data_IF_900397199468
#
_entry.id   IF_900397199468
#
_cell.length_a   1.000
_cell.length_b   1.000
_cell.length_c   1.000
_cell.angle_alpha   90.00
_cell.angle_beta   90.00
_cell.angle_gamma   90.00
#
_symmetry.space_group_name_H-M   'P 1'
#
loop_
_entity.id
_entity.type
_entity.pdbx_description
1 polymer ?
#
# COMPACT_ATOMS: atom_id res chain seq x y z
N UNK A 1 -18.31 -21.05 29.42
CA UNK A 1 -17.25 -19.70 29.17
C UNK A 1 -16.00 -19.43 28.61
N UNK A 2 -16.04 -18.27 28.36
CA UNK A 2 -14.75 -18.22 27.18
C UNK A 2 -13.87 -17.66 28.09
N UNK A 3 -12.47 -18.51 27.74
CA UNK A 3 -11.27 -18.06 28.29
C UNK A 3 -11.11 -16.59 28.65
N UNK A 4 -10.61 -15.96 29.60
CA UNK A 4 -10.35 -14.85 29.77
C UNK A 4 -9.05 -14.50 29.20
N UNK A 5 -9.31 -13.54 27.45
CA UNK A 5 -7.95 -13.42 27.21
C UNK A 5 -7.61 -11.98 27.16
N UNK A 6 -5.98 -12.47 27.25
CA UNK A 6 -5.08 -11.55 28.02
C UNK A 6 -4.92 -10.08 27.30
N UNK A 7 -5.36 -8.95 27.77
CA UNK A 7 -5.65 -7.93 27.10
C UNK A 7 -3.44 -7.28 26.76
N UNK A 8 -3.83 -6.95 24.94
CA UNK A 8 -2.54 -6.54 24.46
C UNK A 8 -2.61 -4.92 23.91
N UNK A 9 -1.99 -4.11 23.58
CA UNK A 9 -2.09 -3.37 22.82
C UNK A 9 -0.71 -3.20 21.69
N UNK A 10 -1.06 -2.76 20.44
CA UNK A 10 -0.04 -3.25 19.45
C UNK A 10 0.00 -1.58 18.67
N UNK A 11 1.25 -1.64 18.38
CA UNK A 11 1.39 -0.36 17.88
C UNK A 11 1.66 -1.13 15.94
N UNK A 12 0.95 -0.29 15.27
CA UNK A 12 0.16 -1.20 13.96
C UNK A 12 0.75 0.03 13.55
N UNK A 13 1.21 -0.02 12.60
CA UNK A 13 1.57 0.71 11.17
C UNK A 13 1.16 0.74 10.10
N UNK A 14 0.77 1.75 9.26
CA UNK A 14 -0.11 2.00 8.03
C UNK A 14 0.52 3.22 7.38
N UNK A 15 0.02 3.24 5.95
CA UNK A 15 0.04 4.10 5.16
C UNK A 15 -0.84 5.20 4.89
N UNK A 16 -0.56 6.29 4.60
CA UNK A 16 -1.91 7.29 4.21
C UNK A 16 -3.13 7.05 3.36
N UNK A 17 -3.61 5.90 3.25
CA UNK A 17 -4.10 5.78 1.72
C UNK A 17 -5.45 4.77 2.12
N UNK A 18 -6.54 4.10 1.55
CA UNK A 18 -7.31 3.96 1.48
C UNK A 18 -6.88 2.27 1.91
N UNK A 19 -6.44 1.73 0.81
CA UNK A 19 -6.10 0.08 0.94
C UNK A 19 -5.15 0.19 2.10
N UNK A 20 -4.61 0.46 2.79
CA UNK A 20 -3.44 0.27 3.99
C UNK A 20 -4.67 0.52 5.17
N UNK A 21 -5.59 1.00 5.53
CA UNK A 21 -6.69 1.33 6.37
C UNK A 21 -7.71 0.84 6.44
N UNK A 22 -8.11 0.33 5.21
CA UNK A 22 -9.73 0.00 5.38
C UNK A 22 -10.08 -1.59 5.93
N UNK A 23 -9.41 -1.99 6.40
CA UNK A 23 -9.69 -3.37 6.88
C UNK A 23 -9.24 -2.86 8.72
N UNK A 24 -8.23 -2.39 8.77
CA UNK A 24 -8.00 -2.10 10.82
C UNK A 24 -8.72 -1.09 11.30
N UNK A 25 -9.07 0.51 10.15
CA UNK A 25 -10.22 0.77 10.52
C UNK A 25 -11.41 0.50 11.13
N UNK A 26 -12.11 -0.35 10.00
CA UNK A 26 -13.11 -1.07 10.41
C UNK A 26 -13.27 -1.73 11.38
N UNK A 27 -11.90 -3.04 11.98
CA UNK A 27 -11.46 -3.68 12.80
C UNK A 27 -11.96 -2.56 14.56
N UNK A 28 -11.39 -1.88 14.26
CA UNK A 28 -11.73 -0.55 15.43
C UNK A 28 -12.85 0.04 15.51
N UNK A 29 -13.17 0.33 14.32
CA UNK A 29 -14.46 1.38 14.58
C UNK A 29 -15.86 0.16 14.86
N UNK A 30 -16.01 -1.00 14.18
CA UNK A 30 -16.76 -1.87 14.89
C UNK A 30 -16.86 -2.90 16.10
N UNK A 31 -15.65 -2.68 16.63
CA UNK A 31 -15.34 -3.35 17.90
C UNK A 31 -14.45 -4.89 18.08
N UNK A 32 -14.47 -5.09 16.56
CA UNK A 32 -13.94 -6.56 16.57
C UNK A 32 -12.41 -6.95 16.93
N UNK A 33 -11.79 -5.73 17.23
CA UNK A 33 -10.33 -5.88 17.91
C UNK A 33 -10.28 -5.73 19.32
N UNK A 34 -11.64 -5.11 20.09
CA UNK A 34 -12.12 -4.90 21.71
C UNK A 34 -11.91 -6.46 21.64
N UNK A 35 -13.36 -6.96 21.26
CA UNK A 35 -13.43 -8.64 21.19
C UNK A 35 -12.81 -9.01 21.67
N UNK A 36 -11.43 -9.13 20.49
CA UNK A 36 -10.10 -10.28 20.81
C UNK A 36 -9.23 -9.71 21.61
N UNK A 37 -9.83 -8.37 22.78
CA UNK A 37 -8.70 -8.09 23.79
C UNK A 37 -7.47 -7.10 23.28
N UNK A 38 -7.88 -6.56 21.57
CA UNK A 38 -6.62 -5.73 21.43
C UNK A 38 -7.04 -4.28 21.13
N UNK A 39 -6.22 -3.86 21.59
CA UNK A 39 -5.78 -2.14 21.49
C UNK A 39 -4.91 -1.69 20.76
N UNK A 40 -5.38 -0.94 19.84
CA UNK A 40 -4.25 -0.37 18.62
C UNK A 40 -3.65 0.90 18.55
N UNK A 41 -2.78 0.95 18.12
CA UNK A 41 -2.23 2.28 18.31
C UNK A 41 -1.51 2.22 17.14
N UNK A 42 -2.38 3.09 15.93
CA UNK A 42 -1.84 3.71 14.52
C UNK A 42 -0.80 4.77 14.43
N UNK A 43 0.31 4.33 13.86
CA UNK A 43 1.09 4.98 13.11
C UNK A 43 1.49 4.95 11.94
N UNK A 44 1.52 6.28 11.64
CA UNK A 44 1.89 6.56 9.51
C UNK A 44 3.24 6.64 9.57
N UNK A 45 3.39 6.02 8.29
CA UNK A 45 4.61 5.78 7.69
C UNK A 45 4.28 5.89 6.31
N UNK A 46 5.60 6.23 5.60
CA UNK A 46 4.88 6.81 4.04
C UNK A 46 5.52 5.47 3.11
N UNK A 47 6.16 4.39 3.69
CA UNK A 47 6.45 3.34 2.54
C UNK A 47 6.51 1.98 3.32
N UNK A 48 7.05 0.79 2.55
CA UNK A 48 6.87 -0.13 3.23
C UNK A 48 8.22 -0.57 3.85
N UNK A 49 8.94 -0.14 3.39
CA UNK A 49 10.57 -0.01 3.94
C UNK A 49 11.48 0.60 5.15
N UNK A 50 10.29 1.55 5.27
CA UNK A 50 10.69 2.58 6.39
C UNK A 50 9.81 1.59 7.84
N UNK A 51 8.38 1.35 7.15
CA UNK A 51 7.74 0.37 8.44
C UNK A 51 8.63 -0.74 8.48
N UNK A 52 9.43 -1.42 7.41
CA UNK A 52 10.43 -2.61 8.19
C UNK A 52 11.32 -2.38 9.17
N UNK A 53 11.99 -1.00 8.75
CA UNK A 53 12.99 -0.68 10.07
C UNK A 53 12.92 -0.17 11.17
N UNK A 54 11.30 0.15 11.11
CA UNK A 54 10.80 0.85 12.51
C UNK A 54 10.55 -0.53 13.16
N UNK A 55 9.79 -1.66 12.71
CA UNK A 55 9.48 -3.03 12.99
C UNK A 55 10.77 -3.21 13.48
N UNK A 56 12.05 -4.00 13.23
CA UNK A 56 13.70 -3.97 13.72
C UNK A 56 13.77 -3.27 14.94
N UNK A 57 13.69 -2.46 15.07
CA UNK A 57 14.08 -1.03 15.84
C UNK A 57 13.38 -1.56 17.53
N UNK A 58 12.29 -2.19 16.85
CA UNK A 58 10.91 -3.03 17.73
C UNK A 58 10.11 -1.68 18.24
N UNK A 59 9.72 -0.55 17.79
CA UNK A 59 8.95 0.39 17.75
C UNK A 59 7.65 -0.18 17.35
N UNK A 60 7.71 -0.48 16.21
CA UNK A 60 6.22 -1.24 16.02
C UNK A 60 6.06 -2.87 15.72
N UNK A 61 5.34 -3.24 16.10
CA UNK A 61 4.56 -4.78 16.64
C UNK A 61 4.17 -4.93 14.93
N UNK A 62 3.13 -4.71 14.31
CA UNK A 62 2.82 -5.63 12.95
C UNK A 62 2.49 -4.29 12.21
N UNK A 63 2.51 -4.29 10.83
CA UNK A 63 2.80 -3.17 9.91
C UNK A 63 1.86 -3.97 8.52
N UNK A 64 1.80 -2.58 7.57
CA UNK A 64 1.47 -2.79 6.23
C UNK A 64 2.12 -2.72 4.77
N UNK A 65 2.14 -3.49 4.06
CA UNK A 65 3.53 -3.30 3.15
C UNK A 65 2.69 -3.57 1.71
N UNK A 66 3.39 -2.90 0.78
CA UNK A 66 2.65 -3.25 -0.52
C UNK A 66 3.85 -4.34 -1.09
N UNK A 67 3.44 -4.47 -2.47
CA UNK A 67 4.56 -5.52 -2.90
C UNK A 67 5.69 -4.96 -3.30
N UNK A 68 6.17 -4.28 -3.46
CA UNK A 68 8.01 -3.93 -3.74
C UNK A 68 8.55 -3.99 -2.40
N UNK A 69 7.94 -4.18 -1.35
CA UNK A 69 8.49 -4.63 -0.26
C UNK A 69 8.24 -5.92 0.36
N UNK A 70 7.46 -6.80 -0.28
CA UNK A 70 7.29 -8.26 -0.12
C UNK A 70 8.92 -9.03 -0.23
N UNK A 71 10.39 -8.34 -0.99
CA UNK A 71 11.41 -8.73 -1.51
C UNK A 71 11.91 -8.83 0.44
N UNK A 72 11.80 -8.35 0.90
CA UNK A 72 12.32 -7.93 2.00
C UNK A 72 11.78 -9.40 3.31
N UNK A 73 10.86 -9.67 2.91
CA UNK A 73 10.31 -10.84 3.39
C UNK A 73 10.67 -12.28 2.88
N UNK A 74 10.87 -11.64 1.47
CA UNK A 74 11.55 -13.15 1.01
C UNK A 74 12.73 -13.22 1.47
N UNK A 75 13.46 -12.33 1.93
CA UNK A 75 14.90 -12.51 2.40
C UNK A 75 14.99 -12.67 3.73
N UNK A 76 14.10 -12.54 4.38
CA UNK A 76 13.52 -13.18 5.72
C UNK A 76 13.90 -11.93 6.69
N UNK A 77 13.88 -10.63 6.26
CA UNK A 77 13.96 -9.70 7.56
C UNK A 77 12.23 -8.99 8.10
N UNK A 78 11.50 -10.03 7.47
CA UNK A 78 10.13 -9.95 8.11
C UNK A 78 8.66 -11.00 7.74
N UNK A 79 7.88 -11.23 8.31
CA UNK A 79 7.07 -12.51 8.42
C UNK A 79 5.50 -11.64 7.56
N UNK A 80 5.00 -12.57 6.68
CA UNK A 80 3.66 -12.09 6.07
C UNK A 80 2.99 -13.06 6.46
N UNK A 81 1.80 -12.48 7.46
CA UNK A 81 0.68 -13.64 8.56
C UNK A 81 -0.79 -13.17 7.64
N UNK A 82 -0.73 -12.24 6.97
CA UNK A 82 -2.30 -11.75 6.60
C UNK A 82 -2.40 -11.45 5.42
N UNK A 83 -2.96 -11.54 4.43
CA UNK A 83 -3.26 -10.12 2.75
C UNK A 83 -4.60 -9.39 3.23
N UNK A 84 -4.14 -8.35 2.74
CA UNK A 84 -4.88 -7.08 3.22
C UNK A 84 -5.88 -7.31 1.71
N UNK A 85 -4.96 -7.01 0.27
CA UNK A 85 -6.25 -6.99 -0.95
C UNK A 85 -4.89 -7.46 -2.31
N UNK A 86 -5.76 -7.26 -3.18
CA UNK A 86 -5.21 -7.27 -4.36
C UNK A 86 -4.88 -5.93 -4.87
N UNK A 87 -3.96 -5.50 -5.21
CA UNK A 87 -3.83 -3.97 -5.60
C UNK A 87 -3.75 -3.84 -6.87
N UNK A 88 -4.51 -2.47 -7.58
CA UNK A 88 -4.55 -1.97 -8.71
C UNK A 88 -4.04 -0.28 -8.57
N UNK A 89 -3.48 0.15 -7.31
CA UNK A 89 -3.41 1.53 -7.06
C UNK A 89 -1.64 2.13 -7.75
N UNK A 90 -1.35 1.15 -8.46
CA UNK A 90 0.14 1.76 -8.75
C UNK A 90 0.22 2.05 -10.26
N UNK A 91 0.89 3.07 -10.43
CA UNK A 91 0.61 3.22 -11.85
C UNK A 91 1.60 4.36 -12.30
N UNK A 92 2.17 3.67 -13.64
CA UNK A 92 3.26 4.71 -14.61
C UNK A 92 3.01 6.22 -14.74
N UNK A 93 3.35 7.44 -15.04
CA UNK A 93 2.55 8.34 -15.39
C UNK A 93 3.52 8.85 -16.54
N UNK A 94 3.54 9.08 -17.49
CA UNK A 94 4.31 10.14 -18.67
C UNK A 94 3.81 11.75 -18.06
N UNK A 95 4.44 12.65 -18.41
CA UNK A 95 4.03 13.81 -18.63
C UNK A 95 3.97 14.47 -19.62
N UNK A 96 4.17 15.53 -19.78
CA UNK A 96 3.91 16.48 -21.37
C UNK A 96 5.13 15.35 -22.37
N UNK A 97 4.38 15.30 -23.64
CA UNK A 97 4.70 14.84 -24.42
C UNK A 97 5.21 13.26 -24.73
N UNK A 98 4.84 12.70 -23.62
CA UNK A 98 5.13 11.01 -23.04
C UNK A 98 3.54 10.48 -22.64
N UNK A 99 3.67 9.56 -24.42
CA UNK A 99 2.22 9.07 -24.18
C UNK A 99 2.55 7.21 -24.20
N UNK A 100 3.49 6.79 -24.79
CA UNK A 100 4.00 5.48 -24.80
C UNK A 100 5.11 5.30 -23.32
N UNK A 101 5.62 3.82 -23.26
CA UNK A 101 6.67 3.62 -22.28
C UNK A 101 7.62 3.69 -23.30
N UNK A 102 7.54 3.38 -24.16
CA UNK A 102 8.65 4.10 -25.23
C UNK A 102 9.49 4.68 -25.73
N UNK A 103 8.66 6.26 -24.87
CA UNK A 103 8.83 7.32 -24.94
C UNK A 103 9.66 7.83 -23.78
N UNK A 104 10.32 6.64 -23.01
CA UNK A 104 10.68 7.18 -21.71
C UNK A 104 12.50 6.80 -21.52
N UNK A 105 12.41 6.56 -23.21
CA UNK A 105 14.24 6.01 -23.21
C UNK A 105 14.92 7.21 -23.39
N UNK A 106 15.64 7.32 -22.31
CA UNK A 106 16.88 8.24 -22.52
C UNK A 106 15.95 9.77 -21.28
N UNK A 107 14.59 9.65 -20.76
CA UNK A 107 13.84 10.81 -19.76
C UNK A 107 14.59 9.87 -18.47
N UNK A 108 14.15 11.38 -18.00
CA UNK A 108 14.20 11.66 -16.30
C UNK A 108 13.02 11.14 -15.68
N UNK A 109 12.84 9.50 -14.83
CA UNK A 109 11.42 9.19 -14.79
C UNK A 109 12.14 9.08 -12.68
N UNK A 110 11.26 9.62 -12.16
CA UNK A 110 11.26 9.20 -10.69
C UNK A 110 10.38 7.79 -10.33
N UNK A 111 10.64 7.62 -9.27
CA UNK A 111 10.05 6.56 -8.55
C UNK A 111 10.88 6.13 -7.13
N UNK A 112 10.35 5.20 -6.51
CA UNK A 112 10.53 5.07 -4.46
C UNK A 112 11.26 3.76 -4.75
N UNK A 113 13.12 3.59 -4.99
CA UNK A 113 13.19 2.26 -4.53
C UNK A 113 12.48 1.62 -3.40
N UNK A 114 12.61 0.26 -3.81
CA UNK A 114 12.19 -1.04 -2.36
C UNK A 114 10.86 -0.54 -2.39
N UNK A 115 9.68 0.09 -3.62
CA UNK A 115 8.43 0.04 -3.64
C UNK A 115 7.73 -0.89 -4.43
N UNK A 116 6.44 -0.75 -4.31
CA UNK A 116 6.35 -1.30 -5.80
C UNK A 116 6.09 -0.11 -6.98
N UNK A 117 6.43 1.31 -6.55
CA UNK A 117 6.42 2.08 -7.80
C UNK A 117 7.54 1.49 -8.54
N UNK A 118 8.93 0.74 -8.35
CA UNK A 118 9.84 0.41 -9.01
C UNK A 118 9.61 -0.50 -9.76
N UNK A 119 8.80 -1.51 -8.90
CA UNK A 119 7.82 -2.80 -9.72
C UNK A 119 7.21 -2.64 -10.81
N UNK A 120 6.05 -1.53 -10.77
CA UNK A 120 5.64 -0.88 -11.81
C UNK A 120 6.56 0.11 -13.07
N UNK A 121 7.27 0.34 -12.37
CA UNK A 121 8.63 0.68 -13.51
C UNK A 121 9.01 0.00 -14.31
N UNK A 122 9.84 -1.14 -14.03
CA UNK A 122 10.59 -2.28 -13.91
C UNK A 122 9.66 -2.88 -14.99
N UNK A 123 8.89 -3.43 -14.91
CA UNK A 123 7.92 -3.94 -15.28
C UNK A 123 7.60 -3.46 -16.95
N UNK A 124 7.07 -2.15 -16.81
CA UNK A 124 6.67 -1.72 -17.62
C UNK A 124 7.71 -1.32 -18.84
N UNK A 125 9.21 -1.11 -18.60
CA UNK A 125 10.42 -1.12 -19.00
C UNK A 125 10.60 -2.54 -20.29
N UNK A 126 10.52 -3.53 -18.78
CA UNK A 126 10.73 -4.65 -19.49
C UNK A 126 9.30 -5.38 -20.71
N UNK A 127 8.84 -4.78 -20.07
CA UNK A 127 7.58 -5.16 -21.51
C UNK A 127 7.39 -4.51 -22.85
N UNK A 128 8.28 -3.25 -23.07
CA UNK A 128 8.97 -2.82 -24.40
C UNK A 128 9.93 -3.08 -24.61
N UNK A 129 11.65 -3.82 -23.74
CA UNK A 129 12.71 -4.11 -24.30
C UNK A 129 13.21 -3.19 -23.74
N UNK A 130 12.84 -2.22 -22.59
CA UNK A 130 13.90 -1.54 -21.96
C UNK A 130 13.90 -2.12 -20.76
N UNK A 131 15.11 -0.99 -19.80
CA UNK A 131 15.37 -1.49 -18.87
C UNK A 131 15.95 -0.36 -18.11
N UNK A 132 16.15 -0.22 -16.69
CA UNK A 132 16.47 0.67 -15.69
C UNK A 132 17.43 1.48 -16.26
N UNK A 133 18.79 1.20 -16.55
CA UNK A 133 19.65 1.48 -17.99
C UNK A 133 19.52 2.28 -18.94
N UNK A 134 18.04 2.48 -19.32
CA UNK A 134 17.81 3.24 -20.26
C UNK A 134 17.05 4.39 -20.17
N UNK A 135 16.93 4.35 -19.20
CA UNK A 135 16.43 6.04 -18.52
C UNK A 135 16.97 6.42 -17.28
N UNK A 136 17.05 8.06 -17.27
CA UNK A 136 17.53 8.60 -16.39
C UNK A 136 16.61 8.19 -14.74
N UNK A 137 16.97 7.34 -14.16
CA UNK A 137 16.24 7.17 -12.97
C UNK A 137 16.47 7.65 -11.81
N UNK A 138 15.32 8.21 -11.01
CA UNK A 138 15.67 9.36 -10.16
C UNK A 138 14.64 8.63 -8.70
N UNK A 139 15.42 8.19 -8.10
CA UNK A 139 15.10 7.63 -6.43
C UNK A 139 14.86 8.59 -5.70
N UNK A 140 13.12 8.94 -5.42
CA UNK A 140 12.84 9.94 -4.04
C UNK A 140 11.83 9.70 -3.60
N UNK A 141 10.91 10.29 -2.44
CA UNK A 141 10.09 9.94 -1.44
C UNK A 141 8.70 9.78 -2.35
N UNK A 142 7.47 9.85 -2.21
CA UNK A 142 6.30 9.35 -2.73
C UNK A 142 5.80 10.81 -2.44
N UNK A 143 6.25 11.81 -1.67
CA UNK A 143 5.64 13.08 -2.02
C UNK A 143 6.49 13.68 -2.89
N UNK A 144 7.63 13.74 -3.02
CA UNK A 144 9.08 14.18 -4.00
C UNK A 144 8.56 14.11 -5.68
N UNK A 145 7.77 13.01 -5.29
CA UNK A 145 7.35 12.31 -7.22
C UNK A 145 6.33 13.36 -7.48
N UNK A 146 5.30 13.52 -6.26
CA UNK A 146 4.28 14.18 -7.17
C UNK A 146 4.70 15.65 -6.90
N UNK A 147 5.62 16.26 -6.27
CA UNK A 147 5.79 17.59 -6.63
C UNK A 147 6.91 17.90 -7.61
N UNK A 148 7.68 16.54 -8.23
CA UNK A 148 8.77 16.62 -9.39
C UNK A 148 7.64 16.48 -11.03
N UNK A 149 6.48 15.99 -10.72
CA UNK A 149 5.91 16.07 -11.49
C UNK A 149 5.14 17.01 -12.08
N UNK A 150 4.25 17.74 -11.41
CA UNK A 150 3.32 18.81 -10.98
C UNK A 150 4.39 19.76 -11.37
N UNK A 151 5.52 20.06 -11.06
CA UNK A 151 6.77 20.88 -11.37
C UNK A 151 7.13 20.91 -12.87
N UNK A 152 6.98 19.89 -13.62
CA UNK A 152 8.12 19.74 -14.85
C UNK A 152 9.14 19.56 -14.82
N UNK A 153 9.93 18.64 -13.47
CA UNK A 153 11.12 18.73 -13.10
C UNK A 153 11.57 17.50 -13.79
N UNK A 154 10.74 16.49 -13.61
CA UNK A 154 10.84 15.01 -14.71
C UNK A 154 9.71 14.66 -15.48
N UNK A 155 10.27 13.74 -16.48
CA UNK A 155 9.68 13.60 -17.49
C UNK A 155 8.28 12.39 -17.46
N UNK A 156 8.33 12.17 -15.88
CA UNK A 156 7.55 10.41 -16.24
C UNK A 156 7.84 10.27 -14.45
N UNK A 157 6.96 9.51 -13.89
CA UNK A 157 7.10 9.07 -12.63
C UNK A 157 6.05 7.77 -12.33
N UNK A 158 6.55 6.65 -11.43
CA UNK A 158 6.00 5.93 -11.52
C UNK A 158 5.31 5.59 -9.84
N UNK A 159 4.29 6.09 -9.00
CA UNK A 159 4.12 6.45 -8.01
C UNK A 159 2.85 4.94 -7.86
N UNK A 160 1.89 5.53 -6.51
CA UNK A 160 0.94 4.73 -6.25
C UNK A 160 0.17 5.86 -5.57
N UNK A 161 -1.65 5.18 -5.55
CA UNK A 161 -2.49 5.85 -4.93
C UNK A 161 -2.36 6.55 -3.82
N UNK A 162 -2.88 7.34 -3.34
CA UNK A 162 -3.45 8.80 -3.99
C UNK A 162 -2.64 9.46 -4.63
N UNK A 163 -1.41 9.43 -4.79
CA UNK A 163 -0.39 10.30 -5.02
C UNK A 163 -0.52 10.14 -6.99
N UNK A 164 -1.05 9.09 -7.18
CA UNK A 164 -1.26 9.17 -9.07
C UNK A 164 -2.09 9.65 -9.59
N UNK A 165 -3.34 9.23 -8.92
CA UNK A 165 -5.00 10.03 -8.88
C UNK A 165 -4.35 11.58 -8.91
N UNK A 166 -3.97 12.72 -7.98
CA UNK A 166 -3.36 13.72 -7.46
C UNK A 166 -2.83 13.77 -8.95
N UNK A 167 -1.78 13.25 -9.28
CA UNK A 167 -0.82 13.52 -10.80
C UNK A 167 -1.69 13.92 -11.66
N UNK A 168 -2.71 12.99 -12.35
CA UNK A 168 -3.97 12.85 -13.39
C UNK A 168 -4.68 13.61 -13.17
N UNK A 169 -4.92 14.66 -11.84
CA UNK A 169 -6.17 15.00 -11.30
C UNK A 169 -5.55 16.90 -11.78
N UNK A 170 -4.42 17.10 -11.39
CA UNK A 170 -3.69 18.14 -11.30
C UNK A 170 -3.01 18.61 -12.11
N UNK A 171 -2.51 17.62 -13.72
CA UNK A 171 -1.68 18.00 -14.65
C UNK A 171 -2.13 16.84 -16.16
N UNK A 172 -3.04 18.31 -16.43
CA UNK A 172 -3.84 17.97 -17.84
C UNK A 172 -2.81 17.28 -18.58
N UNK A 173 -1.67 17.30 -19.05
CA UNK A 173 -0.95 16.91 -19.90
C UNK A 173 -0.28 15.64 -19.18
N UNK A 174 -0.55 14.95 -17.90
CA UNK A 174 -0.40 13.59 -17.21
C UNK A 174 -1.09 13.01 -18.32
N UNK A 175 -0.30 11.41 -18.45
CA UNK A 175 -1.08 10.59 -19.51
C UNK A 175 -0.94 9.09 -18.31
N UNK A 176 -1.79 8.32 -18.32
CA UNK A 176 -1.38 7.33 -17.16
C UNK A 176 -0.65 5.98 -18.68
N UNK A 177 0.48 5.69 -18.56
CA UNK A 177 0.97 4.68 -19.65
C UNK A 177 0.77 3.05 -19.11
N UNK A 178 0.69 2.66 -17.58
CA UNK A 178 0.34 1.50 -17.03
C UNK A 178 0.05 1.64 -15.87
N UNK A 179 -0.66 0.55 -15.14
CA UNK A 179 -1.08 -0.02 -13.84
C UNK A 179 -0.76 -1.46 -13.97
N UNK A 180 -1.13 -1.65 -12.67
CA UNK A 180 -0.97 -2.89 -12.51
C UNK A 180 -1.67 -4.32 -13.18
N UNK A 181 -3.26 -3.88 -13.45
CA UNK A 181 -3.88 -4.68 -14.64
C UNK A 181 -3.06 -4.82 -15.55
N UNK A 182 -2.01 -4.20 -16.41
CA UNK A 182 -1.39 -3.62 -17.36
C UNK A 182 -0.38 -5.17 -17.59
N UNK A 183 -0.30 -5.65 -16.78
CA UNK A 183 0.86 -6.66 -16.26
C UNK A 183 -0.21 -7.97 -15.75
N UNK A 184 -1.34 -8.37 -15.87
CA UNK A 184 -2.70 -8.91 -14.95
C UNK A 184 -2.02 -10.49 -15.25
N UNK A 185 -1.75 -10.58 -16.48
CA UNK A 185 -1.24 -12.03 -16.98
C UNK A 185 -0.07 -12.45 -16.76
N UNK A 186 0.95 -12.02 -15.96
CA UNK A 186 2.06 -12.17 -15.61
C UNK A 186 2.72 -11.80 -14.31
N UNK A 187 2.20 -10.73 -13.50
CA UNK A 187 2.08 -10.62 -12.00
C UNK A 187 0.67 -10.37 -11.96
N UNK A 188 0.54 -10.54 -9.88
CA UNK A 188 -0.26 -9.86 -9.21
C UNK A 188 0.53 -8.82 -8.38
N UNK A 189 0.01 -7.84 -8.03
CA UNK A 189 0.39 -6.47 -6.77
C UNK A 189 -0.61 -7.30 -5.86
N UNK A 190 0.15 -7.61 -4.71
CA UNK A 190 -0.04 -8.02 -3.04
C UNK A 190 -0.11 -6.91 -1.98
N UNK A 191 -0.96 -6.51 -1.59
CA UNK A 191 -0.26 -6.21 -0.26
C UNK A 191 -0.47 -6.88 1.14
N UNK A 192 -0.20 -6.78 2.28
CA UNK A 192 -0.24 -7.59 3.19
C UNK A 192 0.32 -7.09 4.18
N UNK A 193 -0.05 -7.88 5.73
CA UNK A 193 0.35 -7.63 6.95
C UNK A 193 1.83 -8.48 7.05
N UNK A 194 2.54 -7.75 7.90
CA UNK A 194 3.47 -8.41 8.11
C UNK A 194 3.69 -7.99 9.81
N UNK A 195 4.78 -9.08 10.36
CA UNK A 195 5.37 -8.67 11.88
C UNK A 195 6.94 -8.85 11.83
N UNK A 196 7.85 -8.95 12.81
CA UNK A 196 9.13 -9.50 12.56
C UNK A 196 9.16 -10.92 12.80
N UNK A 197 10.05 -11.73 12.40
CA UNK A 197 10.16 -13.34 12.50
C UNK A 197 10.11 -13.72 13.80
N UNK A 198 10.61 -12.87 15.02
CA UNK A 198 10.71 -13.10 16.12
C UNK A 198 9.33 -13.52 17.05
N UNK A 199 8.73 -12.03 16.62
CA UNK A 199 7.46 -11.43 17.27
C UNK A 199 6.40 -13.18 16.76
N UNK A 200 6.47 -13.40 15.42
CA UNK A 200 5.74 -14.36 14.96
C UNK A 200 5.50 -15.59 15.46
N UNK A 201 6.68 -16.19 15.98
CA UNK A 201 6.81 -17.05 16.94
C UNK A 201 6.51 -16.91 18.13
N UNK A 202 7.04 -15.91 19.01
CA UNK A 202 6.68 -15.47 20.43
C UNK A 202 4.99 -15.17 20.43
N UNK A 203 4.71 -14.81 19.46
CA UNK A 203 2.88 -14.18 19.71
C UNK A 203 2.27 -14.90 18.99
N UNK A 204 2.41 -16.35 18.33
CA UNK A 204 1.29 -16.08 17.53
C UNK A 204 -0.51 -15.77 17.74
N UNK A 205 -0.64 -16.59 18.97
CA UNK A 205 -1.97 -16.23 19.62
C UNK A 205 -2.28 -14.68 19.30
N UNK A 206 -1.47 -13.85 19.48
CA UNK A 206 -2.18 -11.96 19.22
C UNK A 206 -2.35 -11.88 17.67
N UNK A 207 -1.61 -12.94 16.42
CA UNK A 207 -1.73 -12.88 15.07
C UNK A 207 -2.86 -12.91 14.93
N UNK A 208 -3.12 -14.55 15.42
CA UNK A 208 -4.78 -14.89 14.93
C UNK A 208 -5.51 -14.15 15.33
N UNK A 209 -5.58 -13.84 16.89
CA UNK A 209 -6.39 -12.66 17.35
C UNK A 209 -6.79 -11.72 16.16
N UNK A 210 -6.04 -10.68 16.03
CA UNK A 210 -5.38 -9.96 14.91
C UNK A 210 -6.13 -10.18 13.98
N UNK A 211 -5.91 -10.94 13.07
CA UNK A 211 -6.07 -11.68 12.29
C UNK A 211 -7.52 -11.76 11.74
N UNK A 212 -8.06 -12.65 12.65
CA UNK A 212 -9.73 -12.79 12.97
C UNK A 212 -10.43 -11.31 12.89
N UNK A 213 -10.06 -10.16 13.54
CA UNK A 213 -10.53 -9.10 13.55
C UNK A 213 -10.12 -8.63 12.37
N UNK A 214 -9.18 -8.40 11.39
CA UNK A 214 -9.18 -8.27 10.21
C UNK A 214 -10.04 -8.38 9.13
N UNK A 215 -10.20 -9.93 9.16
CA UNK A 215 -11.02 -10.98 8.21
C UNK A 215 -11.90 -10.52 8.75
N UNK A 216 -12.92 -10.30 9.96
CA UNK A 216 -14.50 -9.82 10.23
C UNK A 216 -14.50 -8.11 9.42
N UNK A 217 -13.60 -7.65 9.40
CA UNK A 217 -13.78 -6.10 8.93
C UNK A 217 -13.51 -6.61 7.70
N UNK A 218 -12.98 -7.19 6.94
CA UNK A 218 -13.07 -7.03 5.71
C UNK A 218 -14.19 -7.74 5.23
N UNK A 219 -15.04 -8.65 5.75
CA UNK A 219 -16.14 -8.94 5.39
C UNK A 219 -17.28 -8.07 5.76
N UNK A 220 -17.00 -7.02 6.23
CA UNK A 220 -18.12 -6.18 6.36
C UNK A 220 -17.54 -4.99 5.44
N UNK A 221 -16.37 -4.60 5.09
CA UNK A 221 -15.98 -4.01 4.27
C UNK A 221 -15.95 -3.76 2.98
N UNK A 222 -16.00 -4.87 2.47
CA UNK A 222 -15.97 -5.55 0.97
C UNK A 222 -17.61 -5.13 0.82
N UNK A 223 -18.71 -5.57 1.37
CA UNK A 223 -19.63 -5.46 0.63
C UNK A 223 -20.57 -4.14 0.51
N UNK A 224 -21.12 -3.00 0.91
CA UNK A 224 -21.80 -2.18 1.69
C UNK A 224 -21.28 -0.91 2.05
N UNK A 225 -20.03 -1.35 2.49
CA UNK A 225 -19.55 0.21 3.90
C UNK A 225 -18.52 1.22 2.96
N UNK A 226 -18.22 1.06 1.89
CA UNK A 226 -17.09 1.64 1.50
C UNK A 226 -17.06 3.31 1.70
N UNK A 227 -18.40 3.87 1.70
CA UNK A 227 -18.37 5.61 2.18
C UNK A 227 -17.71 5.34 3.79
N UNK A 228 -18.90 4.80 4.47
CA UNK A 228 -18.30 4.67 5.82
C UNK A 228 -16.94 4.42 6.39
N UNK A 229 -16.17 3.64 5.25
CA UNK A 229 -14.85 3.12 5.45
C UNK A 229 -13.95 4.19 4.86
N UNK A 230 -14.49 5.36 4.02
CA UNK A 230 -13.99 6.22 3.58
C UNK A 230 -14.10 7.28 4.40
N UNK A 231 -14.85 7.81 5.01
CA UNK A 231 -15.07 8.61 5.96
C UNK A 231 -13.80 8.34 7.43
N UNK A 232 -13.85 6.85 8.04
CA UNK A 232 -13.19 6.76 8.94
C UNK A 232 -11.51 7.36 8.72
N UNK A 233 -10.85 6.89 7.52
CA UNK A 233 -9.98 6.61 6.82
C UNK A 233 -9.65 8.13 7.13
N UNK A 234 -10.23 9.00 6.05
CA UNK A 234 -10.25 10.24 5.91
C UNK A 234 -9.66 11.09 7.06
N UNK A 235 -10.43 10.52 8.30
CA UNK A 235 -10.44 11.04 10.07
C UNK A 235 -9.11 11.08 10.44
N UNK A 236 -8.78 9.48 10.02
CA UNK A 236 -7.57 9.00 10.58
C UNK A 236 -6.20 10.42 10.01
N UNK A 237 -6.23 10.40 8.92
CA UNK A 237 -5.24 10.85 8.04
C UNK A 237 -5.71 12.36 7.78
N UNK A 238 -6.64 12.88 8.06
CA UNK A 238 -6.52 14.52 8.54
C UNK A 238 -7.13 14.50 6.80
N UNK A 239 -7.63 13.99 6.08
CA UNK A 239 -7.54 13.81 4.78
C UNK A 239 -9.05 14.26 4.05
N UNK A 240 -9.45 14.39 2.93
CA UNK A 240 -10.80 14.62 1.62
C UNK A 240 -11.31 13.29 2.07
N UNK A 241 -12.62 13.20 2.66
CA UNK A 241 -13.35 12.03 2.20
C UNK A 241 -13.84 11.69 0.80
N UNK A 242 -13.71 12.43 -0.16
CA UNK A 242 -13.85 12.15 -1.67
C UNK A 242 -13.12 11.48 -2.25
N UNK A 243 -11.30 12.15 -1.89
CA UNK A 243 -10.47 11.88 -2.03
C UNK A 243 -10.11 10.12 -1.52
N UNK A 244 -10.38 9.97 -0.67
CA UNK A 244 -9.90 8.37 0.05
C UNK A 244 -11.00 7.63 -0.47
N UNK A 245 -12.32 7.77 -0.49
CA UNK A 245 -13.38 7.47 -1.20
C UNK A 245 -13.02 6.98 -2.74
N UNK A 246 -12.47 7.90 -3.37
CA UNK A 246 -12.19 7.59 -4.91
C UNK A 246 -11.03 6.17 -5.10
N UNK A 247 -10.36 6.08 -3.93
CA UNK A 247 -9.30 4.83 -3.95
C UNK A 247 -9.79 3.72 -3.68
N UNK A 248 -11.31 3.50 -3.72
CA UNK A 248 -11.80 2.21 -3.92
C UNK A 248 -11.64 1.69 -5.13
N UNK A 249 -11.52 2.09 -5.77
CA UNK A 249 -11.57 1.67 -7.19
C UNK A 249 -10.23 0.93 -7.60
N UNK A 250 -9.27 1.15 -6.86
CA UNK A 250 -7.72 0.99 -7.04
C UNK A 250 -6.90 -0.36 -6.68
N UNK A 251 -8.21 -1.28 -6.14
CA UNK A 251 -7.88 -2.88 -5.85
C UNK A 251 -9.21 -3.67 -5.95
N UNK A 252 -8.98 -4.97 -5.79
CA UNK A 252 -9.95 -6.12 -5.45
C UNK A 252 -10.07 -6.34 -3.80
N UNK A 253 -11.13 -5.95 -3.36
CA UNK A 253 -10.96 -5.71 -1.90
C UNK A 253 -11.93 -7.16 -1.56
N UNK A 254 -11.04 -8.61 -0.70
CA UNK A 254 -11.53 -9.57 -0.65
C UNK A 254 -12.07 -9.76 0.54
N UNK A 255 -13.09 -10.12 0.48
CA UNK A 255 -13.90 -11.14 1.77
C UNK A 255 -12.89 -11.37 2.41
N UNK A 256 -12.52 -11.55 4.07
CA UNK A 256 -11.77 -12.51 4.99
C UNK A 256 -11.93 -14.29 4.65
N UNK A 257 -13.54 -14.64 3.97
CA UNK A 257 -13.17 -16.02 3.49
C UNK A 257 -12.81 -16.35 2.27
N UNK A 258 -12.22 -15.41 1.66
CA UNK A 258 -11.91 -15.14 0.04
C UNK A 258 -10.30 -15.38 0.21
N UNK A 259 -9.59 -15.02 1.38
CA UNK A 259 -8.12 -15.00 1.84
C UNK A 259 -8.04 -16.59 2.73
#
# INVERSE_FOLDING_TARGET
EKEAVEPVTLNVAYMPNYGSLWSVENAIAQGYLEEEGITVNLVEFQDGPTIISAMESGSIDVGYIGQGAHKLCINGQATIFALSHISNGDALIGGEGITSIEDLKGKQVAYSSGTSSEDILVNSLTSVGLTMDDIEAIDMDASGIVSAMLSGKVDAAATWSPNSLKILEEDANATKLADNMTFSDKTVSLASWICMPKYAEENRDVLVRFTRALFKAMDYAAADHQEDTAALIAKQIAGDQDTVYDQRGDAEWLTGKEV
#
